data_IF_333765540504
#
_entry.id   IF_333765540504
#
_cell.length_a   1.000
_cell.length_b   1.000
_cell.length_c   1.000
_cell.angle_alpha   90.00
_cell.angle_beta   90.00
_cell.angle_gamma   90.00
#
_symmetry.space_group_name_H-M   'P 1'
#
loop_
_entity.id
_entity.type
_entity.pdbx_description
1 polymer ?
#
# COMPACT_ATOMS: atom_id res chain seq x y z
N UNK A 1 4.45 52.47 19.14
CA UNK A 1 2.87 52.47 19.40
C UNK A 1 2.18 50.82 18.65
N UNK A 2 1.95 50.29 19.84
CA UNK A 2 0.87 48.83 19.49
C UNK A 2 0.27 48.78 18.66
N UNK A 3 0.18 48.36 17.09
CA UNK A 3 -0.63 48.48 15.91
C UNK A 3 -1.96 47.69 16.27
N UNK A 4 -3.22 48.82 16.26
CA UNK A 4 -4.41 47.36 16.81
C UNK A 4 -4.87 46.70 15.68
N UNK A 5 -4.68 45.34 15.55
CA UNK A 5 -5.24 44.31 14.76
C UNK A 5 -6.57 44.39 14.26
N UNK A 6 -7.43 44.84 13.61
CA UNK A 6 -8.68 44.92 13.61
C UNK A 6 -9.50 43.57 13.11
N UNK A 7 -10.30 43.04 13.44
CA UNK A 7 -10.59 41.27 13.87
C UNK A 7 -11.18 41.49 11.77
N UNK A 8 -11.39 42.49 11.05
CA UNK A 8 -11.58 42.44 9.85
C UNK A 8 -10.16 41.74 9.13
N UNK A 9 -8.83 42.67 9.50
CA UNK A 9 -7.60 41.74 9.13
C UNK A 9 -7.80 40.59 9.03
N UNK A 10 -8.22 40.32 10.63
CA UNK A 10 -7.59 38.84 11.17
C UNK A 10 -8.78 38.03 9.92
N UNK A 11 -9.88 38.06 9.52
CA UNK A 11 -10.74 37.80 8.65
C UNK A 11 -10.42 37.49 7.40
N UNK A 12 -9.56 38.72 7.01
CA UNK A 12 -8.90 38.67 5.23
C UNK A 12 -7.95 37.73 5.12
N UNK A 13 -6.97 37.84 6.31
CA UNK A 13 -5.69 37.05 6.08
C UNK A 13 -5.84 35.55 6.21
N UNK A 14 -6.98 35.18 7.04
CA UNK A 14 -7.82 33.73 6.94
C UNK A 14 -8.53 33.22 5.82
N UNK A 15 -8.99 34.47 5.60
CA UNK A 15 -9.44 33.89 3.66
C UNK A 15 -8.37 33.63 2.70
N UNK A 16 -7.50 34.28 2.89
CA UNK A 16 -5.96 34.53 2.15
C UNK A 16 -5.37 32.96 2.23
N UNK A 17 -5.14 32.56 3.51
CA UNK A 17 -4.30 31.66 3.94
C UNK A 17 -5.08 30.26 4.19
N UNK A 18 -6.15 30.16 4.68
CA UNK A 18 -6.64 29.28 5.43
C UNK A 18 -6.65 28.94 6.75
N UNK A 19 -5.81 29.88 7.15
CA UNK A 19 -4.86 29.06 8.76
C UNK A 19 -5.94 29.61 9.91
N UNK A 20 -5.70 29.13 10.70
CA UNK A 20 -6.34 29.79 12.10
C UNK A 20 -6.73 31.00 12.65
N UNK A 21 -7.83 30.86 12.91
CA UNK A 21 -7.87 32.73 13.28
C UNK A 21 -6.84 32.76 14.48
N UNK A 22 -6.50 32.25 15.39
CA UNK A 22 -5.57 32.85 16.41
C UNK A 22 -3.93 33.12 15.50
N UNK A 23 -3.87 32.48 14.91
CA UNK A 23 -2.37 32.18 13.83
C UNK A 23 -2.59 33.36 13.01
N UNK A 24 -3.43 33.24 12.52
CA UNK A 24 -3.60 34.84 11.91
C UNK A 24 -3.41 36.11 12.09
N UNK A 25 -3.70 36.14 13.74
CA UNK A 25 -4.21 37.52 14.85
C UNK A 25 -2.36 37.59 15.21
N UNK A 26 -2.23 36.48 15.45
CA UNK A 26 -0.61 36.51 15.48
C UNK A 26 0.26 36.67 14.88
N UNK A 27 0.47 36.07 13.94
CA UNK A 27 1.40 36.96 12.76
C UNK A 27 0.71 37.77 12.30
N UNK A 28 -0.11 38.42 12.27
CA UNK A 28 -0.17 40.13 12.03
C UNK A 28 -0.17 41.30 12.96
N UNK A 29 -0.24 40.91 14.11
CA UNK A 29 0.51 41.27 15.50
C UNK A 29 2.20 41.10 14.94
N UNK A 30 2.58 40.36 14.95
CA UNK A 30 4.25 40.38 14.72
C UNK A 30 4.74 40.72 13.21
N UNK A 31 3.76 40.87 12.74
CA UNK A 31 4.14 41.28 10.90
C UNK A 31 3.73 43.37 11.28
N UNK A 32 3.45 43.23 12.14
CA UNK A 32 2.60 44.90 12.30
C UNK A 32 1.99 45.46 11.58
N UNK A 33 1.04 44.59 11.07
CA UNK A 33 -0.21 44.42 10.32
C UNK A 33 0.19 44.19 8.92
N UNK A 34 1.57 43.54 8.20
CA UNK A 34 2.03 43.66 7.07
C UNK A 34 1.34 42.32 6.48
N UNK A 35 0.39 42.36 5.59
CA UNK A 35 0.04 40.90 4.82
C UNK A 35 0.89 40.40 4.56
N UNK A 36 1.77 40.76 3.78
CA UNK A 36 2.75 40.20 2.94
C UNK A 36 3.79 39.28 3.46
N UNK A 37 4.26 39.88 4.73
CA UNK A 37 5.12 39.44 6.48
C UNK A 37 4.55 38.31 6.81
N UNK A 38 2.97 38.79 7.22
CA UNK A 38 2.31 37.75 8.02
C UNK A 38 2.11 36.35 7.11
N UNK A 39 1.95 36.32 5.88
CA UNK A 39 1.55 35.15 5.50
C UNK A 39 2.76 34.40 5.58
N UNK A 40 3.89 34.90 5.14
CA UNK A 40 5.47 33.97 5.39
C UNK A 40 5.52 33.72 6.83
N UNK A 41 4.78 34.56 7.78
CA UNK A 41 5.30 33.64 9.21
C UNK A 41 4.29 32.61 9.26
N UNK A 42 2.96 32.47 8.31
CA UNK A 42 1.92 31.66 8.75
C UNK A 42 3.17 30.79 7.51
N UNK A 43 3.34 30.41 6.84
CA UNK A 43 4.09 29.47 5.84
C UNK A 43 5.52 28.77 6.93
N UNK A 44 5.90 29.43 7.57
CA UNK A 44 7.19 29.36 8.18
C UNK A 44 6.31 28.57 9.72
N UNK A 45 5.78 28.65 10.01
CA UNK A 45 4.86 27.85 11.31
C UNK A 45 4.44 26.54 10.57
N UNK A 46 3.68 26.75 9.04
CA UNK A 46 3.16 25.54 8.33
C UNK A 46 4.31 24.64 8.54
N UNK A 47 5.76 24.88 8.11
CA UNK A 47 6.97 24.02 7.99
C UNK A 47 6.87 23.49 9.01
N UNK A 48 7.07 23.83 10.35
CA UNK A 48 7.64 23.81 11.56
C UNK A 48 6.36 22.41 11.99
N UNK A 49 5.54 22.69 11.79
CA UNK A 49 4.24 21.65 12.34
C UNK A 49 4.42 20.89 11.48
N UNK A 50 4.50 20.31 9.84
CA UNK A 50 5.51 19.41 9.30
C UNK A 50 6.40 18.62 9.89
N UNK A 51 7.43 19.63 10.09
CA UNK A 51 8.23 18.87 10.57
C UNK A 51 8.43 18.24 11.86
N UNK A 52 7.23 18.91 13.37
CA UNK A 52 6.77 18.24 14.07
C UNK A 52 6.20 16.78 13.69
N UNK A 53 5.56 16.55 13.03
CA UNK A 53 4.75 15.65 12.45
C UNK A 53 5.31 14.59 11.71
N UNK A 54 6.77 14.62 11.15
CA UNK A 54 6.99 13.80 9.96
C UNK A 54 7.11 11.99 10.14
N UNK A 55 6.61 11.86 11.79
CA UNK A 55 7.09 10.50 12.50
C UNK A 55 5.42 9.80 12.18
N UNK A 56 4.55 11.02 12.00
CA UNK A 56 3.25 10.37 12.30
C UNK A 56 2.83 9.97 10.87
N UNK A 57 1.45 8.92 11.03
CA UNK A 57 1.36 8.01 9.97
C UNK A 57 0.24 8.01 9.44
N UNK A 58 0.04 7.80 7.95
CA UNK A 58 -0.74 8.61 7.44
C UNK A 58 -1.77 7.76 6.85
N UNK A 59 -2.56 6.62 7.06
CA UNK A 59 -3.38 5.86 6.61
C UNK A 59 -4.63 6.00 6.23
N UNK A 60 -5.19 7.45 6.31
CA UNK A 60 -6.24 7.83 5.60
C UNK A 60 -6.52 9.28 4.86
N UNK A 61 -6.76 9.42 3.75
CA UNK A 61 -6.63 9.81 2.87
C UNK A 61 -7.71 9.89 1.54
N UNK A 62 -7.27 10.33 0.42
CA UNK A 62 -8.05 9.95 -1.06
C UNK A 62 -6.72 9.85 -2.35
N UNK A 63 -7.36 8.74 -2.70
CA UNK A 63 -6.67 8.42 -4.13
C UNK A 63 -7.55 8.58 -5.50
N UNK A 64 -6.80 8.94 -6.32
CA UNK A 64 -7.06 9.81 -7.54
C UNK A 64 -6.70 9.31 -8.46
N UNK A 65 -7.50 8.83 -9.37
CA UNK A 65 -7.32 8.41 -10.56
C UNK A 65 -7.94 9.17 -11.62
N UNK A 66 -6.57 9.55 -13.12
CA UNK A 66 -7.26 10.34 -14.19
C UNK A 66 -6.65 9.72 -15.04
N UNK A 67 -7.42 9.43 -16.11
CA UNK A 67 -7.32 9.28 -18.05
C UNK A 67 -7.23 10.51 -18.92
N UNK A 68 -6.35 10.70 -19.61
CA UNK A 68 -6.57 11.14 -20.99
C UNK A 68 -5.54 11.32 -22.26
N UNK A 69 -5.87 11.35 -23.44
CA UNK A 69 -5.35 10.65 -24.37
C UNK A 69 -4.05 9.57 -24.46
N UNK A 70 -4.78 8.69 -23.82
CA UNK A 70 -3.65 7.68 -23.47
C UNK A 70 -2.69 7.58 -22.58
N UNK A 71 -2.99 8.49 -21.81
CA UNK A 71 -1.99 8.90 -20.26
C UNK A 71 -3.04 8.63 -19.36
N UNK A 72 -2.31 7.97 -18.17
CA UNK A 72 -3.09 7.51 -16.94
C UNK A 72 -1.97 8.35 -15.82
N UNK A 73 -2.97 8.51 -14.53
CA UNK A 73 -2.13 9.09 -13.55
C UNK A 73 -3.24 8.48 -12.51
N UNK A 74 -2.33 8.22 -11.08
CA UNK A 74 -2.50 7.78 -9.73
C UNK A 74 -2.20 8.57 -8.94
N UNK A 75 -2.77 9.39 -8.07
CA UNK A 75 -2.48 10.10 -6.59
C UNK A 75 -3.05 9.91 -5.58
N UNK A 76 -1.98 8.91 -4.63
CA UNK A 76 -2.41 9.37 -3.35
C UNK A 76 -2.16 10.28 -2.36
N UNK A 77 -3.00 11.41 -1.64
CA UNK A 77 -3.17 12.25 -0.72
C UNK A 77 -3.69 11.53 0.91
N UNK A 78 -2.09 11.37 1.69
CA UNK A 78 -2.58 10.95 2.86
C UNK A 78 -2.24 12.24 4.02
N UNK A 79 -3.51 11.89 4.47
CA UNK A 79 -3.50 12.35 5.99
C UNK A 79 -3.95 11.17 7.52
N UNK A 80 -3.17 12.16 8.54
CA UNK A 80 -3.70 11.74 9.89
C UNK A 80 -5.22 10.51 10.11
N UNK A 81 -6.25 11.39 9.67
CA UNK A 81 -7.24 10.93 10.20
C UNK A 81 -8.70 11.24 8.99
N UNK A 82 -9.63 10.44 8.82
CA UNK A 82 -11.01 10.49 8.24
C UNK A 82 -11.28 11.50 8.23
N UNK A 83 -11.77 13.03 9.01
CA UNK A 83 -12.63 13.82 9.07
C UNK A 83 -11.74 14.85 8.29
N UNK A 84 -10.14 15.07 8.19
CA UNK A 84 -9.89 15.64 7.38
C UNK A 84 -9.60 15.12 6.27
N UNK A 85 -9.58 14.08 5.57
CA UNK A 85 -9.74 13.03 4.30
C UNK A 85 -11.15 13.79 3.63
N UNK A 86 -12.33 13.88 4.40
CA UNK A 86 -13.71 14.64 3.83
C UNK A 86 -13.89 15.89 4.33
N UNK A 87 -12.52 16.79 3.82
CA UNK A 87 -12.41 18.01 3.49
C UNK A 87 -12.50 18.33 2.71
N UNK A 88 -13.21 19.27 2.06
CA UNK A 88 -13.62 20.04 1.02
C UNK A 88 -11.89 20.40 0.41
N UNK A 89 -10.97 20.96 1.20
CA UNK A 89 -9.95 21.80 0.80
C UNK A 89 -9.26 20.66 0.51
N UNK A 90 -9.01 19.41 1.66
CA UNK A 90 -8.41 18.16 1.05
C UNK A 90 -8.96 17.67 -0.37
N UNK A 91 -9.84 17.67 -0.29
CA UNK A 91 -10.26 16.68 -1.59
C UNK A 91 -9.96 17.97 -3.10
N UNK A 92 -9.98 18.82 -2.94
CA UNK A 92 -9.74 20.01 -4.23
C UNK A 92 -8.21 20.39 -4.20
N UNK A 93 -7.38 19.58 -2.94
CA UNK A 93 -5.89 19.73 -3.15
C UNK A 93 -5.33 18.23 -3.82
N UNK A 94 -6.24 17.27 -3.68
CA UNK A 94 -5.80 15.77 -4.03
C UNK A 94 -6.37 15.69 -5.38
N UNK A 95 -7.23 16.30 -6.00
CA UNK A 95 -8.15 17.04 -7.69
C UNK A 95 -6.83 17.86 -8.20
N UNK A 96 -6.30 18.47 -7.60
CA UNK A 96 -5.09 19.70 -8.05
C UNK A 96 -4.34 18.63 -8.25
N UNK A 97 -3.32 18.36 -7.39
CA UNK A 97 -2.42 17.57 -7.55
C UNK A 97 -2.93 16.43 -8.82
N UNK A 98 -3.74 15.64 -8.95
CA UNK A 98 -4.04 14.88 -9.99
C UNK A 98 -4.11 15.34 -11.12
N UNK A 99 -4.42 16.73 -11.33
CA UNK A 99 -4.95 17.56 -12.55
C UNK A 99 -2.96 17.80 -13.08
N UNK A 100 -2.86 18.53 -12.06
CA UNK A 100 -1.16 18.79 -12.43
C UNK A 100 -0.21 17.52 -13.29
N UNK A 101 -0.17 16.36 -12.45
CA UNK A 101 0.33 15.51 -12.11
C UNK A 101 -0.43 14.81 -14.13
N UNK A 102 -1.44 14.82 -14.61
CA UNK A 102 -1.59 14.68 -15.52
C UNK A 102 -1.49 15.40 -17.03
N UNK A 103 -1.14 16.75 -16.69
CA UNK A 103 -0.82 17.90 -17.73
C UNK A 103 0.78 17.58 -17.87
N UNK A 104 1.69 17.62 -16.76
CA UNK A 104 3.15 17.60 -16.52
C UNK A 104 3.59 16.42 -16.57
N UNK A 105 2.73 15.05 -16.66
CA UNK A 105 3.04 13.59 -16.63
C UNK A 105 4.45 13.36 -15.96
N UNK A 106 4.86 13.73 -14.63
CA UNK A 106 6.51 13.88 -14.34
C UNK A 106 6.65 12.15 -13.86
N UNK A 107 8.16 11.97 -14.07
CA UNK A 107 8.43 10.70 -13.96
C UNK A 107 8.66 10.02 -13.04
N UNK A 108 8.76 10.66 -11.46
CA UNK A 108 8.55 10.34 -9.98
C UNK A 108 7.14 11.16 -9.30
N UNK A 109 7.47 10.38 -8.10
CA UNK A 109 6.74 11.21 -7.23
C UNK A 109 7.60 12.46 -7.08
N UNK A 110 9.22 12.51 -6.79
CA UNK A 110 9.82 13.56 -6.42
C UNK A 110 9.66 14.98 -7.38
N UNK A 111 9.70 14.58 -9.02
CA UNK A 111 9.12 15.51 -9.87
C UNK A 111 7.81 16.13 -9.50
N UNK A 112 6.90 15.00 -9.24
CA UNK A 112 5.31 15.37 -9.32
C UNK A 112 5.45 16.95 -7.73
N UNK A 113 6.19 16.28 -6.93
CA UNK A 113 6.18 17.44 -6.11
C UNK A 113 6.69 18.92 -6.22
N UNK A 114 7.40 18.94 -7.38
CA UNK A 114 8.10 20.29 -8.08
C UNK A 114 6.79 20.44 -8.88
N UNK A 115 6.03 19.99 -9.48
CA UNK A 115 4.86 20.29 -9.81
C UNK A 115 4.06 21.76 -9.97
N UNK A 116 4.19 22.38 -10.48
CA UNK A 116 3.12 23.85 -10.20
C UNK A 116 1.37 23.37 -10.58
N UNK A 117 0.63 23.95 -9.27
CA UNK A 117 -0.54 23.40 -9.62
C UNK A 117 -1.60 24.92 -10.46
N UNK A 118 -2.49 25.25 -10.75
CA UNK A 118 -3.24 25.88 -11.46
C UNK A 118 -2.85 27.13 -10.32
N UNK A 119 -3.12 27.35 -9.36
CA UNK A 119 -2.87 28.45 -8.16
C UNK A 119 -1.65 28.72 -7.96
N UNK A 120 -0.21 28.66 -8.78
CA UNK A 120 0.80 29.05 -9.29
C UNK A 120 1.99 28.18 -8.19
N UNK A 121 1.38 27.85 -6.94
CA UNK A 121 1.84 27.10 -6.06
C UNK A 121 2.57 25.62 -6.60
N UNK A 122 3.44 25.18 -6.08
CA UNK A 122 4.11 23.75 -6.17
C UNK A 122 3.07 23.00 -5.13
N UNK A 123 3.24 21.14 -5.76
CA UNK A 123 2.70 20.72 -5.12
C UNK A 123 3.18 20.59 -3.64
N UNK A 124 4.29 20.62 -3.43
CA UNK A 124 5.05 20.46 -2.08
C UNK A 124 4.80 21.72 -1.64
N UNK A 125 4.62 22.89 -2.04
CA UNK A 125 4.07 24.39 -0.89
C UNK A 125 2.87 23.94 -0.72
N UNK A 126 2.17 23.65 -1.38
CA UNK A 126 0.62 23.68 -1.35
C UNK A 126 0.02 22.29 -0.53
N UNK A 127 0.47 21.02 -0.25
CA UNK A 127 0.86 20.13 0.68
C UNK A 127 1.28 20.60 2.20
N UNK A 128 2.12 21.05 2.37
CA UNK A 128 3.20 22.06 3.43
C UNK A 128 1.46 22.71 3.92
N UNK A 129 1.20 23.48 3.24
CA UNK A 129 0.73 24.39 3.71
C UNK A 129 -1.02 23.97 4.17
N UNK A 130 -1.61 23.35 3.56
CA UNK A 130 -2.55 22.43 3.85
C UNK A 130 -2.04 21.61 6.05
N UNK A 131 -1.16 21.02 5.81
CA UNK A 131 -0.62 20.71 6.71
C UNK A 131 -0.74 21.74 8.36
N UNK A 132 -0.25 23.26 7.81
CA UNK A 132 0.10 24.24 8.67
C UNK A 132 -1.61 24.51 9.09
N UNK A 133 -2.42 24.30 8.09
CA UNK A 133 -3.72 25.12 8.37
C UNK A 133 -4.50 23.92 9.08
N UNK A 134 -4.85 22.87 8.98
CA UNK A 134 -5.34 21.43 9.85
C UNK A 134 -4.48 21.13 10.93
N UNK A 135 -3.05 21.24 10.83
CA UNK A 135 -2.53 20.73 11.96
C UNK A 135 -2.22 18.69 12.21
N UNK A 136 -3.05 18.54 10.69
CA UNK A 136 -2.39 17.11 10.74
C UNK A 136 -0.90 17.18 9.68
N UNK A 137 -0.54 15.94 9.69
CA UNK A 137 0.55 15.75 8.50
C UNK A 137 -0.26 15.45 7.30
N UNK A 138 0.26 15.96 6.06
CA UNK A 138 -0.52 15.73 5.23
C UNK A 138 0.82 15.25 4.04
N UNK A 139 0.80 14.24 2.86
CA UNK A 139 2.16 13.49 2.28
C UNK A 139 1.77 13.64 0.91
N UNK A 140 1.99 13.45 -0.47
CA UNK A 140 1.67 12.59 -1.23
C UNK A 140 2.20 10.88 -1.21
N UNK A 141 1.40 10.30 -0.90
CA UNK A 141 1.82 8.89 0.00
C UNK A 141 1.89 7.83 -1.10
N UNK A 142 1.02 8.15 -2.74
CA UNK A 142 1.54 7.11 -3.75
C UNK A 142 1.86 8.52 -4.79
N UNK A 143 2.22 8.16 -6.35
CA UNK A 143 2.43 8.62 -7.69
C UNK A 143 2.23 7.31 -8.26
N UNK A 144 1.62 6.81 -9.41
CA UNK A 144 1.79 6.04 -10.51
C UNK A 144 1.38 7.11 -11.87
N UNK A 145 2.15 6.55 -12.79
CA UNK A 145 1.75 6.77 -13.98
C UNK A 145 1.93 5.27 -15.42
N UNK A 146 1.02 5.95 -16.01
CA UNK A 146 1.18 5.17 -17.41
C UNK A 146 0.63 5.73 -19.03
N UNK A 147 1.46 5.01 -19.74
CA UNK A 147 0.87 5.31 -20.96
C UNK A 147 0.89 3.83 -22.00
N UNK A 148 -0.84 4.33 -22.70
CA UNK A 148 -1.04 2.84 -23.44
C UNK A 148 -1.89 3.45 -24.28
N UNK A 149 -2.33 2.84 -25.66
CA UNK A 149 -3.04 2.75 -26.51
C UNK A 149 -4.84 2.76 -25.99
N UNK A 150 -4.90 2.25 -24.73
CA UNK A 150 -6.28 2.01 -24.27
C UNK A 150 -6.09 2.00 -22.62
N UNK A 151 -6.64 2.45 -22.24
CA UNK A 151 -6.17 2.97 -20.32
C UNK A 151 -8.02 2.44 -20.01
N UNK A 152 -8.38 1.63 -18.89
CA UNK A 152 -9.13 1.81 -17.79
C UNK A 152 -8.42 1.78 -16.48
N UNK A 153 -9.49 2.38 -15.54
CA UNK A 153 -9.47 3.21 -14.18
C UNK A 153 -10.60 2.09 -13.33
N UNK A 154 -9.92 1.87 -12.24
CA UNK A 154 -10.85 1.69 -11.68
C UNK A 154 -10.62 2.62 -10.15
N UNK A 155 -11.62 3.49 -9.13
CA UNK A 155 -11.38 4.19 -8.15
C UNK A 155 -12.12 2.87 -7.02
N UNK A 156 -11.79 3.04 -5.97
CA UNK A 156 -12.93 2.38 -4.90
C UNK A 156 -13.75 3.48 -4.11
N UNK A 157 -14.61 4.08 -4.98
CA UNK A 157 -15.73 4.95 -3.90
C UNK A 157 -15.89 5.01 -2.59
N UNK A 158 -16.33 3.84 -2.11
CA UNK A 158 -16.77 3.41 -0.85
C UNK A 158 -15.29 3.80 0.34
N UNK A 159 -14.18 3.74 0.05
CA UNK A 159 -13.05 4.68 1.07
C UNK A 159 -12.22 5.14 0.42
N UNK A 160 -12.41 5.50 -0.76
CA UNK A 160 -11.60 6.54 -1.58
C UNK A 160 -10.28 6.32 -1.29
N UNK A 161 -9.32 5.47 -0.68
CA UNK A 161 -8.47 4.97 -0.84
C UNK A 161 -7.41 3.88 -1.35
N UNK A 162 -8.24 4.14 -2.59
CA UNK A 162 -7.56 2.97 -3.16
C UNK A 162 -7.77 2.85 -5.08
N UNK A 163 -7.13 3.26 -5.79
CA UNK A 163 -7.03 3.04 -7.07
C UNK A 163 -6.19 2.17 -8.06
N UNK A 164 -6.57 1.61 -8.78
CA UNK A 164 -5.92 1.16 -10.21
C UNK A 164 -6.33 1.56 -11.65
N UNK A 165 -4.96 1.39 -12.55
CA UNK A 165 -4.95 1.57 -13.59
C UNK A 165 -4.59 0.39 -14.62
N UNK A 166 -5.11 0.08 -15.70
CA UNK A 166 -4.73 -0.83 -16.50
C UNK A 166 -4.58 -0.53 -17.90
N UNK A 167 -3.45 -0.76 -18.76
CA UNK A 167 -3.16 0.13 -20.48
C UNK A 167 -3.21 -0.94 -20.79
N UNK A 168 -3.99 -1.47 -22.21
CA UNK A 168 -4.51 -2.31 -22.97
C UNK A 168 -3.25 -2.21 -24.17
N UNK A 169 -3.15 -2.94 -25.13
CA UNK A 169 -2.99 -2.78 -26.63
C UNK A 169 -3.87 -2.44 -27.71
N UNK A 170 -4.93 -2.23 -27.14
CA UNK A 170 -6.04 -1.93 -28.04
C UNK A 170 -7.64 -1.78 -27.30
N UNK A 171 -7.93 -0.86 -27.78
CA UNK A 171 -9.77 -1.03 -27.04
C UNK A 171 -9.83 -1.90 -26.80
N UNK A 172 -10.78 -2.34 -25.91
CA UNK A 172 -11.54 -3.75 -25.21
C UNK A 172 -12.65 -3.34 -24.70
N UNK A 173 -13.86 -4.46 -24.69
CA UNK A 173 -15.02 -3.72 -23.78
C UNK A 173 -15.11 -3.15 -22.40
N UNK A 174 -15.73 -2.07 -22.24
CA UNK A 174 -15.60 -1.47 -21.36
C UNK A 174 -15.57 -1.57 -19.78
N UNK A 175 -16.62 -2.41 -19.83
CA UNK A 175 -16.87 -3.17 -18.78
C UNK A 175 -15.86 -4.90 -18.31
N UNK A 176 -14.99 -5.79 -19.49
CA UNK A 176 -14.33 -6.23 -19.26
C UNK A 176 -13.16 -5.77 -19.04
N UNK A 177 -12.58 -4.14 -19.41
CA UNK A 177 -11.74 -3.41 -19.00
C UNK A 177 -12.04 -2.82 -17.50
N UNK A 178 -12.75 -2.48 -17.27
CA UNK A 178 -13.02 -1.98 -16.09
C UNK A 178 -13.01 -2.87 -15.14
N UNK A 179 -13.46 -4.37 -15.58
CA UNK A 179 -13.94 -5.60 -14.39
C UNK A 179 -11.95 -6.16 -14.11
N UNK A 180 -11.09 -5.79 -15.15
CA UNK A 180 -9.78 -6.40 -14.52
C UNK A 180 -9.01 -5.02 -14.22
N UNK A 181 -9.25 -3.88 -13.93
CA UNK A 181 -8.77 -2.61 -12.99
C UNK A 181 -9.39 -3.02 -11.34
N UNK A 182 -10.65 -3.68 -11.30
CA UNK A 182 -10.94 -3.86 -10.29
C UNK A 182 -10.16 -4.99 -9.74
N UNK A 183 -10.33 -6.24 -10.81
CA UNK A 183 -9.34 -7.46 -10.00
C UNK A 183 -7.74 -6.80 -9.92
N UNK A 184 -7.01 -5.83 -10.69
CA UNK A 184 -5.92 -5.37 -10.32
C UNK A 184 -6.07 -4.77 -8.20
N UNK A 185 -7.15 -3.87 -8.79
CA UNK A 185 -7.29 -2.97 -7.47
C UNK A 185 -7.48 -3.83 -5.90
N UNK A 186 -8.02 -5.10 -6.09
CA UNK A 186 -8.57 -6.03 -5.44
C UNK A 186 -7.57 -7.28 -4.64
N UNK A 187 -6.94 -7.83 -5.80
CA UNK A 187 -6.05 -8.70 -5.74
C UNK A 187 -4.21 -8.15 -5.52
N UNK A 188 -4.51 -7.38 -5.67
CA UNK A 188 -2.94 -6.86 -6.02
C UNK A 188 -1.63 -7.32 -6.51
N UNK A 189 -2.20 -7.68 -8.04
CA UNK A 189 -1.02 -8.99 -8.64
C UNK A 189 0.32 -8.17 -8.34
N UNK A 190 1.62 -9.13 -8.71
CA UNK A 190 2.74 -8.43 -8.54
C UNK A 190 3.06 -7.99 -9.95
N UNK A 191 2.85 -8.53 -11.05
CA UNK A 191 3.50 -8.83 -12.26
C UNK A 191 2.21 -8.80 -13.23
N UNK A 192 1.85 -8.65 -14.40
CA UNK A 192 1.20 -8.72 -15.74
C UNK A 192 1.06 -10.23 -15.55
N UNK A 193 2.36 -11.30 -16.17
CA UNK A 193 2.43 -12.26 -16.21
C UNK A 193 3.85 -12.75 -15.41
N UNK A 194 3.58 -14.27 -15.51
CA UNK A 194 4.84 -14.89 -14.50
C UNK A 194 6.66 -14.32 -15.36
N UNK A 195 6.20 -14.11 -16.74
CA UNK A 195 7.46 -13.52 -17.44
C UNK A 195 7.78 -12.11 -17.28
N UNK A 196 6.83 -11.21 -16.61
CA UNK A 196 7.17 -10.10 -16.09
C UNK A 196 7.47 -9.82 -14.79
N UNK A 197 7.60 -11.08 -13.60
CA UNK A 197 8.29 -10.94 -12.60
C UNK A 197 9.43 -10.81 -12.40
N UNK A 198 10.02 -10.12 -11.48
CA UNK A 198 11.34 -9.75 -11.25
C UNK A 198 12.51 -11.12 -10.96
N UNK A 199 13.64 -11.27 -10.90
CA UNK A 199 14.29 -12.92 -11.13
C UNK A 199 14.52 -12.42 -9.50
N UNK A 200 14.64 -11.52 -8.37
CA UNK A 200 14.77 -10.74 -7.35
C UNK A 200 13.47 -11.81 -6.38
N UNK A 201 12.35 -11.44 -6.84
CA UNK A 201 11.53 -11.48 -6.49
C UNK A 201 11.29 -13.20 -5.86
N UNK A 202 11.22 -13.70 -7.62
CA UNK A 202 11.35 -15.48 -7.79
C UNK A 202 12.44 -15.83 -6.71
N UNK A 203 13.78 -15.87 -6.55
CA UNK A 203 14.53 -16.45 -5.95
C UNK A 203 14.31 -16.27 -4.50
N UNK A 204 13.87 -15.31 -3.83
CA UNK A 204 13.12 -15.08 -2.72
C UNK A 204 11.84 -15.74 -2.30
N UNK A 205 11.01 -15.72 -3.21
CA UNK A 205 10.19 -16.82 -3.02
C UNK A 205 10.38 -18.09 -2.93
N UNK A 206 11.34 -18.88 -3.67
CA UNK A 206 11.89 -19.99 -3.50
C UNK A 206 12.61 -20.17 -2.68
N UNK A 207 13.81 -19.21 -2.00
CA UNK A 207 14.07 -19.25 -0.27
C UNK A 207 13.20 -19.38 0.50
N UNK A 208 12.11 -18.86 0.27
CA UNK A 208 11.18 -19.18 1.69
C UNK A 208 10.36 -20.21 1.27
N UNK A 209 10.74 -20.89 -0.11
CA UNK A 209 9.53 -22.17 -0.30
C UNK A 209 10.78 -23.39 0.14
N UNK A 210 12.28 -23.43 0.06
CA UNK A 210 12.92 -23.85 0.28
C UNK A 210 12.99 -24.36 2.11
N UNK A 211 13.29 -23.03 2.36
CA UNK A 211 13.32 -23.38 4.51
C UNK A 211 12.22 -23.41 4.72
N UNK A 212 10.63 -23.21 4.17
CA UNK A 212 9.45 -23.71 4.49
C UNK A 212 9.13 -25.10 4.71
N UNK A 213 9.38 -25.57 3.42
CA UNK A 213 9.32 -27.25 2.93
C UNK A 213 10.74 -27.56 4.11
N UNK A 214 11.71 -27.55 4.65
CA UNK A 214 12.50 -28.38 5.43
C UNK A 214 11.88 -27.89 6.65
N UNK A 215 10.71 -27.20 7.23
CA UNK A 215 10.66 -27.08 8.09
C UNK A 215 9.29 -28.06 8.54
N UNK A 216 8.22 -28.00 7.59
CA UNK A 216 7.52 -28.72 7.79
C UNK A 216 8.10 -30.01 7.40
N UNK A 217 9.16 -30.90 6.83
CA UNK A 217 9.43 -32.11 6.95
C UNK A 217 9.98 -32.40 8.34
N UNK A 218 10.55 -31.76 8.52
CA UNK A 218 11.33 -31.84 9.78
C UNK A 218 9.97 -31.75 10.98
N UNK A 219 8.88 -30.87 11.06
CA UNK A 219 8.00 -31.36 11.64
C UNK A 219 7.05 -32.25 11.85
N UNK A 220 7.32 -32.74 10.46
CA UNK A 220 5.99 -33.97 10.33
C UNK A 220 7.04 -35.16 10.94
N UNK A 221 8.42 -35.38 11.18
CA UNK A 221 8.48 -36.32 11.50
C UNK A 221 9.13 -35.85 13.47
N UNK A 222 8.80 -35.22 13.75
CA UNK A 222 8.95 -34.67 15.24
C UNK A 222 7.45 -35.49 15.41
N UNK A 223 6.26 -34.78 15.44
CA UNK A 223 5.01 -34.86 15.20
C UNK A 223 5.23 -36.62 15.02
N UNK A 224 5.39 -37.43 14.48
CA UNK A 224 5.26 -38.68 14.51
C UNK A 224 5.89 -39.64 15.92
N UNK A 225 7.20 -39.13 15.80
CA UNK A 225 7.77 -39.45 16.94
C UNK A 225 6.94 -39.15 18.28
N UNK A 226 6.50 -38.00 18.08
CA UNK A 226 5.70 -37.21 19.90
C UNK A 226 4.26 -38.37 19.91
N UNK A 227 3.76 -38.77 18.13
CA UNK A 227 2.26 -39.08 18.71
C UNK A 227 2.89 -40.81 19.31
N UNK A 228 3.79 -41.27 18.61
CA UNK A 228 4.52 -42.93 18.72
C UNK A 228 4.67 -42.44 20.02
N UNK A 229 5.80 -41.75 20.88
CA UNK A 229 5.67 -41.93 22.59
C UNK A 229 3.95 -41.70 23.44
N UNK A 230 2.97 -41.28 22.54
CA UNK A 230 1.98 -41.25 23.43
C UNK A 230 1.43 -39.62 23.42
N UNK A 231 2.27 -38.58 23.23
CA UNK A 231 2.81 -37.48 23.55
C UNK A 231 1.34 -36.54 22.16
N UNK A 232 0.18 -35.96 22.36
CA UNK A 232 -0.38 -34.96 22.18
C UNK A 232 0.65 -34.10 21.03
N UNK A 233 1.46 -33.95 19.93
CA UNK A 233 2.05 -33.32 18.88
C UNK A 233 1.60 -31.27 19.30
N UNK A 234 0.28 -31.24 19.76
CA UNK A 234 -0.37 -29.99 19.67
C UNK A 234 -0.08 -29.63 21.09
N UNK A 235 0.49 -30.21 22.19
CA UNK A 235 0.45 -29.60 23.55
C UNK A 235 1.92 -29.59 23.66
N UNK A 236 2.33 -29.85 23.03
CA UNK A 236 4.64 -29.61 23.24
C UNK A 236 4.83 -28.95 21.60
N UNK A 237 4.12 -28.27 21.03
CA UNK A 237 4.64 -27.60 19.91
C UNK A 237 5.15 -26.03 20.11
N UNK A 238 5.56 -25.77 21.45
CA UNK A 238 6.47 -24.88 21.97
C UNK A 238 6.50 -24.87 22.88
N UNK A 239 8.04 -24.43 23.43
CA UNK A 239 8.21 -24.09 24.82
C UNK A 239 6.91 -24.00 26.18
N UNK A 240 6.61 -22.73 25.84
CA UNK A 240 5.31 -22.12 26.33
C UNK A 240 4.10 -22.94 26.74
N UNK A 241 3.71 -23.79 25.54
CA UNK A 241 2.68 -24.51 25.36
C UNK A 241 3.27 -26.04 26.60
N UNK A 242 4.15 -26.21 26.52
CA UNK A 242 4.76 -27.41 26.91
C UNK A 242 4.65 -26.76 28.49
N UNK A 243 5.48 -25.79 29.20
CA UNK A 243 5.02 -25.22 30.33
C UNK A 243 3.91 -25.06 31.08
N UNK A 244 2.84 -24.41 30.13
CA UNK A 244 1.58 -24.08 30.26
C UNK A 244 0.57 -25.47 30.57
N UNK A 245 0.86 -26.93 29.78
CA UNK A 245 0.16 -27.54 29.56
C UNK A 245 0.40 -28.85 30.74
N UNK A 246 2.18 -28.40 30.67
CA UNK A 246 1.95 -29.44 32.05
C UNK A 246 1.52 -28.79 33.46
N UNK A 247 1.57 -27.91 33.82
CA UNK A 247 1.15 -26.61 35.18
C UNK A 247 -0.49 -27.54 34.70
N UNK A 248 -1.08 -27.13 34.03
CA UNK A 248 -2.34 -27.48 33.65
C UNK A 248 -2.50 -29.24 33.61
N UNK A 249 -1.76 -29.68 34.06
CA UNK A 249 -1.58 -31.36 34.23
C UNK A 249 -2.40 -31.84 33.15
N UNK A 250 -2.13 -31.18 31.61
CA UNK A 250 -2.40 -32.00 30.61
C UNK A 250 -1.02 -32.70 29.77
N UNK A 251 0.21 -32.78 30.50
CA UNK A 251 1.54 -33.45 30.28
C UNK A 251 1.74 -33.76 31.38
N UNK A 252 2.38 -34.81 31.88
CA UNK A 252 3.67 -35.09 32.66
C UNK A 252 4.70 -34.07 33.01
N UNK A 253 5.43 -33.91 34.04
CA UNK A 253 6.65 -33.64 33.80
C UNK A 253 7.70 -34.51 33.12
N UNK A 254 7.31 -35.84 32.96
CA UNK A 254 8.36 -36.71 32.02
C UNK A 254 8.04 -37.13 30.69
N UNK A 255 6.49 -36.76 30.16
CA UNK A 255 6.10 -36.09 29.54
C UNK A 255 6.68 -34.89 28.68
N UNK A 256 6.79 -33.88 29.28
CA UNK A 256 7.54 -32.79 28.83
C UNK A 256 8.91 -32.73 28.84
N UNK A 257 9.65 -33.52 29.22
CA UNK A 257 10.85 -33.97 29.34
C UNK A 257 11.53 -34.95 28.33
N UNK A 258 10.44 -35.70 28.07
CA UNK A 258 10.37 -36.58 26.74
C UNK A 258 10.30 -35.84 25.42
N UNK A 259 9.18 -35.04 25.52
CA UNK A 259 9.09 -34.14 24.38
C UNK A 259 10.14 -33.44 23.82
N UNK A 260 10.64 -33.03 24.79
CA UNK A 260 12.12 -31.69 24.04
C UNK A 260 13.07 -32.96 24.16
N UNK A 261 13.91 -34.06 24.19
CA UNK A 261 14.44 -34.96 23.91
C UNK A 261 14.29 -35.11 22.37
N UNK A 262 12.61 -35.68 22.21
CA UNK A 262 12.46 -36.07 21.40
C UNK A 262 12.85 -34.73 19.84
N UNK A 263 12.09 -33.70 20.15
CA UNK A 263 12.03 -32.16 19.26
C UNK A 263 13.18 -32.40 19.01
N UNK A 264 14.31 -31.93 19.99
CA UNK A 264 15.53 -32.11 19.88
C UNK A 264 16.53 -33.30 18.92
N UNK A 265 16.28 -34.21 19.56
CA UNK A 265 17.21 -35.41 18.82
C UNK A 265 16.79 -35.79 17.24
N UNK A 266 15.30 -35.75 17.25
CA UNK A 266 14.49 -36.23 16.33
C UNK A 266 14.97 -35.22 15.02
N UNK A 267 14.60 -33.58 15.37
CA UNK A 267 14.62 -32.41 14.54
C UNK A 267 16.41 -32.41 13.66
N UNK A 268 17.06 -32.37 15.35
CA UNK A 268 18.40 -32.69 14.48
C UNK A 268 18.50 -33.85 13.53
N UNK A 269 18.66 -34.94 13.92
CA UNK A 269 18.70 -36.37 13.14
C UNK A 269 17.90 -36.18 11.31
N UNK A 270 16.95 -35.58 11.19
CA UNK A 270 15.79 -35.25 10.22
C UNK A 270 17.03 -34.20 9.22
N UNK A 271 16.93 -32.86 10.24
CA UNK A 271 18.08 -32.00 9.39
C UNK A 271 19.35 -32.12 8.81
N UNK A 272 19.88 -33.08 9.28
CA UNK A 272 21.06 -33.53 8.68
C UNK A 272 20.88 -34.54 7.56
N UNK A 273 20.21 -35.08 7.09
CA UNK A 273 18.86 -36.39 6.44
C UNK A 273 18.45 -35.87 5.46
N UNK A 274 17.99 -34.26 5.43
CA UNK A 274 16.86 -33.74 4.25
C UNK A 274 17.53 -34.12 2.91
N UNK A 275 16.18 -34.80 2.17
CA UNK A 275 16.71 -34.90 0.74
C UNK A 275 16.48 -33.53 -0.09
N UNK A 276 17.57 -32.84 -0.31
CA UNK A 276 17.63 -31.59 -1.24
C UNK A 276 16.91 -31.44 -2.74
N UNK A 277 17.15 -32.53 -2.97
CA UNK A 277 16.36 -32.30 -4.47
C UNK A 277 14.77 -32.92 -4.52
N UNK A 278 14.26 -33.66 -3.19
CA UNK A 278 13.15 -33.38 -2.99
C UNK A 278 12.18 -32.21 -2.73
N UNK A 279 13.07 -31.32 -2.13
CA UNK A 279 12.82 -29.98 -1.05
C UNK A 279 12.60 -29.58 -2.14
N UNK A 280 13.87 -28.84 -3.35
CA UNK A 280 13.88 -28.24 -4.55
C UNK A 280 12.52 -28.38 -5.49
N UNK A 281 12.21 -29.90 -5.43
CA UNK A 281 11.13 -29.92 -6.19
C UNK A 281 9.99 -29.33 -5.72
N UNK A 282 9.66 -29.36 -4.50
CA UNK A 282 8.56 -29.41 -4.17
C UNK A 282 8.54 -27.39 -4.02
N UNK A 283 9.66 -27.12 -3.41
CA UNK A 283 9.57 -25.21 -3.68
C UNK A 283 9.60 -24.75 -5.06
N UNK A 284 9.62 -25.56 -5.79
CA UNK A 284 9.37 -24.99 -7.48
C UNK A 284 7.94 -25.13 -7.79
N UNK A 285 7.60 -26.24 -7.42
CA UNK A 285 5.63 -26.54 -7.08
C UNK A 285 4.86 -25.35 -6.26
N UNK A 286 5.85 -24.62 -5.08
CA UNK A 286 5.25 -23.44 -4.21
C UNK A 286 5.61 -22.50 -5.31
N UNK A 287 6.81 -22.12 -5.95
CA UNK A 287 6.64 -21.02 -6.82
C UNK A 287 5.88 -20.70 -8.00
N UNK A 288 5.79 -22.24 -8.98
CA UNK A 288 4.28 -22.10 -10.08
C UNK A 288 3.03 -21.88 -9.29
N UNK A 289 2.82 -22.26 -7.92
CA UNK A 289 1.59 -22.10 -7.64
C UNK A 289 1.56 -20.45 -7.00
N UNK A 290 2.80 -19.55 -6.71
CA UNK A 290 2.37 -18.42 -6.39
C UNK A 290 2.27 -17.19 -7.50
N UNK A 291 2.99 -17.99 -8.78
CA UNK A 291 2.82 -17.13 -10.34
C UNK A 291 1.68 -17.26 -10.21
N UNK A 292 0.82 -18.57 -10.48
CA UNK A 292 -0.40 -18.65 -10.60
C UNK A 292 -1.49 -17.49 -9.95
N UNK A 293 -0.96 -17.49 -8.49
CA UNK A 293 -2.13 -16.50 -7.39
C UNK A 293 -1.98 -14.85 -8.07
N UNK A 294 -0.41 -14.96 -7.85
CA UNK A 294 0.14 -13.50 -8.03
C UNK A 294 0.29 -12.82 -9.07
N UNK A 295 0.00 -13.03 -10.38
CA UNK A 295 -0.13 -12.98 -12.07
C UNK A 295 -1.17 -12.60 -11.93
N UNK A 296 -1.88 -11.30 -12.74
CA UNK A 296 -2.56 -10.68 -13.28
C UNK A 296 -3.33 -11.72 -13.84
N UNK A 297 -2.58 -12.38 -15.19
CA UNK A 297 -3.04 -12.96 -16.17
C UNK A 297 -3.89 -14.08 -15.81
N UNK A 298 -2.89 -14.71 -14.58
CA UNK A 298 -2.57 -16.55 -14.12
C UNK A 298 -4.25 -16.08 -12.80
N UNK A 299 -4.21 -15.28 -12.30
CA UNK A 299 -5.55 -15.20 -11.59
C UNK A 299 -7.00 -15.20 -12.02
N UNK A 300 -7.95 -16.32 -11.02
CA UNK A 300 -8.76 -16.53 -11.29
C UNK A 300 -9.56 -15.17 -11.04
N UNK A 301 -10.74 -14.69 -12.56
CA UNK A 301 -11.36 -12.99 -12.24
C UNK A 301 -12.21 -12.99 -11.37
N UNK A 302 -12.38 -12.13 -10.33
CA UNK A 302 -13.45 -12.19 -9.18
C UNK A 302 -14.45 -11.67 -9.66
N UNK A 303 -15.25 -10.76 -10.73
CA UNK A 303 -15.79 -9.97 -11.36
C UNK A 303 -16.62 -11.26 -12.08
N UNK A 304 -16.57 -12.55 -12.52
CA UNK A 304 -16.72 -13.72 -12.51
C UNK A 304 -16.79 -15.04 -11.82
N UNK A 305 -16.54 -16.46 -12.37
CA UNK A 305 -16.68 -16.92 -11.56
C UNK A 305 -15.50 -17.25 -10.09
N UNK A 306 -14.57 -17.30 -10.22
CA UNK A 306 -13.58 -16.90 -9.65
C UNK A 306 -12.41 -17.52 -9.94
N UNK A 307 -12.41 -18.25 -10.99
CA UNK A 307 -11.82 -19.48 -11.47
C UNK A 307 -11.53 -19.27 -13.02
N UNK A 308 -12.02 -18.97 -13.64
CA UNK A 308 -11.52 -18.48 -15.14
C UNK A 308 -10.37 -17.06 -15.37
N UNK A 309 -9.36 -17.94 -15.54
CA UNK A 309 -8.03 -16.72 -15.58
C UNK A 309 -8.33 -15.74 -16.47
N UNK A 310 -7.99 -14.52 -15.70
CA UNK A 310 -8.09 -13.10 -16.24
C UNK A 310 -7.77 -13.10 -17.94
N UNK A 311 -6.46 -13.93 -18.39
CA UNK A 311 -6.15 -13.63 -19.70
C UNK A 311 -7.25 -14.29 -20.39
N UNK A 312 -7.97 -15.36 -20.03
CA UNK A 312 -8.74 -16.15 -20.70
C UNK A 312 -10.52 -15.41 -20.99
N UNK A 313 -10.54 -14.51 -19.78
CA UNK A 313 -11.55 -13.45 -19.89
C UNK A 313 -11.61 -12.21 -20.94
N UNK A 314 -10.23 -11.68 -21.08
CA UNK A 314 -9.84 -10.87 -22.10
C UNK A 314 -9.72 -11.47 -23.10
N UNK A 315 -8.97 -12.78 -23.48
CA UNK A 315 -9.03 -13.34 -25.14
C UNK A 315 -10.83 -13.88 -25.32
N UNK A 316 -11.65 -14.12 -24.54
CA UNK A 316 -12.75 -13.86 -24.87
C UNK A 316 -13.72 -13.00 -25.48
N UNK A 317 -13.02 -11.76 -24.85
CA UNK A 317 -13.65 -10.44 -25.17
C UNK A 317 -13.09 -10.14 -26.36
N UNK A 318 -12.10 -10.00 -26.66
CA UNK A 318 -10.89 -10.03 -27.95
C UNK A 318 -9.48 -10.55 -28.15
N UNK A 319 -9.85 -11.56 -28.82
CA UNK A 319 -8.76 -12.75 -28.70
C UNK A 319 -6.63 -11.84 -29.16
N UNK A 320 -6.72 -10.38 -29.28
CA UNK A 320 -5.59 -10.19 -29.54
C UNK A 320 -5.42 -8.87 -28.10
N UNK A 321 -6.65 -8.95 -27.35
CA UNK A 321 -6.34 -7.85 -26.56
C UNK A 321 -5.54 -8.56 -25.79
N UNK A 322 -4.52 -7.56 -24.99
CA UNK A 322 -3.72 -7.98 -23.88
C UNK A 322 -3.03 -6.72 -22.93
N UNK A 323 -3.16 -6.72 -21.90
CA UNK A 323 -2.64 -5.86 -20.93
C UNK A 323 -0.97 -5.65 -20.41
N UNK A 324 -0.61 -4.47 -21.08
CA UNK A 324 0.59 -3.75 -21.12
C UNK A 324 1.20 -3.33 -20.26
N UNK A 325 0.53 -3.24 -18.96
CA UNK A 325 1.23 -2.84 -17.86
C UNK A 325 -0.13 -2.52 -16.84
N UNK A 326 -0.21 -2.72 -15.55
CA UNK A 326 -1.31 -2.07 -14.48
C UNK A 326 0.06 -1.18 -13.10
N UNK A 327 -1.00 -0.35 -12.64
CA UNK A 327 -0.54 0.34 -11.60
C UNK A 327 -1.87 0.46 -10.35
N UNK A 328 -1.16 0.77 -9.79
CA UNK A 328 -2.17 0.44 -8.23
C UNK A 328 -1.33 1.25 -7.33
N UNK A 329 -2.21 2.50 -6.09
CA UNK A 329 -1.94 2.96 -5.24
C UNK A 329 -3.23 3.15 -3.83
N UNK A 330 -2.61 2.75 -3.03
CA UNK A 330 -3.45 2.14 -2.02
C UNK A 330 -2.76 3.01 -0.60
N UNK A 331 -3.52 3.95 0.18
CA UNK A 331 -3.48 3.85 1.58
C UNK A 331 -3.44 3.17 2.85
N UNK A 332 -4.10 1.79 2.60
CA UNK A 332 -4.37 1.02 3.63
C UNK A 332 -3.60 -0.18 3.33
N UNK A 333 -2.42 0.20 2.79
CA UNK A 333 -1.28 -1.13 2.58
C UNK A 333 0.02 -1.28 3.42
#
# INVERSE_FOLDING_TARGET
MAIEIKAADVMKLRKMTGAGMMDCKKALVESEGDFDRAKEIIKEKGKLVAAKRADRETSEGAVVAKIQDGKAIIVGLGCETDFVAKNADFQALAQAIAEAALVNFPADKEALMACTLADGRTVEAAVTELTGQTGEKHVVAGYEAIEAPFISAYMHVITGKLAAVVGFNKELDAQVAKGVAMQVASMNPVAVSAANVEQSVLDAEFKTAVEKTKAELIQKDINAALTKAGINPAHVDSEDHIESNQSKGWITAEQATQAREIIKTVGEAKAANLNMQMIENIAKGRVQKFLKENTLEEQGYQMGDGKTPVKDIIKAADAEAKVLVFKRVSLSD
#
